data_IF_230649532657
#
_entry.id   IF_230649532657
#
_cell.length_a   1.000
_cell.length_b   1.000
_cell.length_c   1.000
_cell.angle_alpha   90.00
_cell.angle_beta   90.00
_cell.angle_gamma   90.00
#
_symmetry.space_group_name_H-M   'P 1'
#
loop_
_entity.id
_entity.type
_entity.pdbx_description
1 polymer ?
#
# COMPACT_ATOMS: atom_id res chain seq x y z
N UNK A 1 -1.81 13.13 6.00
CA UNK A 1 -0.34 13.72 6.72
C UNK A 1 -0.14 12.55 6.92
N UNK A 2 -1.53 11.71 8.18
CA UNK A 2 -0.89 11.05 9.30
C UNK A 2 -1.23 9.33 8.25
N UNK A 3 -1.78 9.45 7.28
CA UNK A 3 -1.63 8.02 6.39
C UNK A 3 -0.77 7.29 5.98
N UNK A 4 -0.07 8.55 4.91
CA UNK A 4 1.02 8.12 4.23
C UNK A 4 1.88 7.11 5.19
N UNK A 5 2.05 8.18 6.76
CA UNK A 5 3.10 7.91 7.32
C UNK A 5 3.22 6.52 8.00
N UNK A 6 1.81 6.00 8.65
CA UNK A 6 1.50 4.84 8.95
C UNK A 6 0.94 3.82 7.83
N UNK A 7 0.66 3.60 6.98
CA UNK A 7 0.80 2.95 5.65
C UNK A 7 2.35 2.04 5.14
N UNK A 8 3.27 3.31 5.32
CA UNK A 8 4.60 2.83 4.85
C UNK A 8 5.04 1.13 5.55
N UNK A 9 4.62 1.48 6.57
CA UNK A 9 5.36 0.68 7.81
C UNK A 9 5.06 -0.96 7.06
N UNK A 10 4.12 -1.33 7.09
CA UNK A 10 4.26 -2.53 6.37
C UNK A 10 4.79 -3.27 4.82
N UNK A 11 3.94 -1.99 4.08
CA UNK A 11 4.96 -2.14 2.71
C UNK A 11 6.59 -2.02 2.73
N UNK A 12 7.06 -1.22 3.67
CA UNK A 12 8.70 -1.62 3.44
C UNK A 12 9.20 -2.92 4.29
N UNK A 13 8.53 -3.57 5.37
CA UNK A 13 8.92 -4.68 5.94
C UNK A 13 8.50 -5.66 4.68
N UNK A 14 7.70 -5.68 4.01
CA UNK A 14 7.37 -7.04 3.09
C UNK A 14 8.04 -7.00 2.05
N UNK A 15 8.65 -5.75 1.60
CA UNK A 15 9.35 -5.42 -0.07
C UNK A 15 10.64 -5.71 0.66
N UNK A 16 11.63 -5.33 2.00
CA UNK A 16 12.64 -6.28 2.93
C UNK A 16 12.34 -7.76 2.47
N UNK A 17 11.83 -8.55 2.89
CA UNK A 17 11.34 -9.82 3.11
C UNK A 17 11.25 -10.57 1.71
N UNK A 18 10.43 -10.14 0.29
CA UNK A 18 10.18 -9.98 -0.38
C UNK A 18 11.57 -9.99 -1.71
N UNK A 19 11.79 -8.78 -1.53
CA UNK A 19 13.34 -8.68 -2.37
C UNK A 19 14.65 -9.49 -2.16
N UNK A 20 14.88 -9.15 -0.89
CA UNK A 20 16.22 -10.38 0.30
C UNK A 20 15.86 -11.86 -0.47
N UNK A 21 14.71 -12.72 -0.14
CA UNK A 21 14.80 -13.89 -0.51
C UNK A 21 14.13 -14.38 -1.72
N UNK A 22 13.47 -13.50 -2.18
CA UNK A 22 12.90 -14.04 -3.55
C UNK A 22 13.14 -13.38 -4.54
N UNK A 23 13.80 -11.69 -4.26
CA UNK A 23 14.29 -10.89 -5.75
C UNK A 23 13.18 -10.36 -6.55
N UNK A 24 11.82 -10.39 -5.54
CA UNK A 24 10.23 -10.18 -6.32
C UNK A 24 10.11 -8.52 -5.97
N UNK A 25 9.42 -7.60 -7.06
CA UNK A 25 9.39 -6.32 -7.06
C UNK A 25 7.95 -6.37 -6.55
N UNK A 26 7.35 -6.84 -6.06
CA UNK A 26 6.21 -6.59 -5.43
C UNK A 26 5.16 -6.72 -4.14
N UNK A 27 6.73 -6.53 -3.27
CA UNK A 27 6.20 -5.99 -2.14
C UNK A 27 5.82 -4.96 -0.88
N UNK A 28 5.43 -4.20 -1.86
CA UNK A 28 4.21 -2.86 -1.16
C UNK A 28 3.29 -2.99 -1.61
N UNK A 29 2.98 -3.75 -3.42
CA UNK A 29 2.05 -3.48 -4.09
C UNK A 29 1.14 -4.85 -3.30
N UNK A 30 1.63 -5.90 -3.24
CA UNK A 30 0.95 -6.75 -2.22
C UNK A 30 0.42 -6.48 -0.67
N UNK A 31 1.15 -5.95 0.10
CA UNK A 31 -0.02 -5.38 1.14
C UNK A 31 -0.67 -3.92 1.22
N UNK A 32 -0.57 -3.14 0.19
CA UNK A 32 -1.70 -2.28 -0.45
C UNK A 32 -2.87 -2.71 -1.08
N UNK A 33 -2.51 -3.73 -1.81
CA UNK A 33 -3.94 -4.98 -2.69
C UNK A 33 -4.72 -5.64 -1.42
N UNK A 34 -4.15 -6.31 -0.23
CA UNK A 34 -4.50 -6.80 0.76
C UNK A 34 -4.92 -5.87 1.82
N UNK A 35 -5.13 -4.54 2.29
CA UNK A 35 -5.37 -3.94 2.75
C UNK A 35 -6.80 -3.05 2.23
N UNK A 36 -6.74 -2.94 0.34
CA UNK A 36 -7.71 -2.34 -0.22
C UNK A 36 -9.29 -3.38 0.04
N UNK A 37 -8.55 -4.62 -0.63
CA UNK A 37 -9.37 -5.56 -0.26
C UNK A 37 -9.90 -5.47 0.86
N UNK A 38 -9.88 -5.72 2.10
CA UNK A 38 -10.19 -5.88 3.64
C UNK A 38 -10.86 -4.88 3.62
N UNK A 39 -10.45 -3.35 3.04
CA UNK A 39 -11.37 -2.66 3.63
C UNK A 39 -12.65 -2.46 2.81
N UNK A 40 -12.46 -3.07 1.40
CA UNK A 40 -14.02 -3.01 0.78
C UNK A 40 -14.76 -4.22 1.08
N UNK A 41 -14.60 -5.42 1.68
CA UNK A 41 -15.06 -6.43 2.11
C UNK A 41 -15.78 -6.02 3.37
N UNK A 42 -14.74 -5.09 4.21
CA UNK A 42 -15.80 -4.38 5.09
C UNK A 42 -16.66 -3.45 4.83
N UNK A 43 -16.39 -2.51 4.22
CA UNK A 43 -17.67 -1.56 3.30
C UNK A 43 -18.62 -1.93 3.45
N UNK A 44 -18.86 -3.34 1.76
CA UNK A 44 -19.91 -3.98 1.47
C UNK A 44 -20.84 -4.47 2.55
N UNK A 45 -19.97 -5.37 3.34
CA UNK A 45 -20.81 -6.11 4.47
C UNK A 45 -21.21 -5.39 6.15
N UNK A 46 -20.30 -4.70 6.32
CA UNK A 46 -20.69 -3.63 7.58
C UNK A 46 -21.63 -3.18 7.34
N UNK A 47 -20.89 -1.81 6.70
CA UNK A 47 -21.68 -0.34 6.33
C UNK A 47 -23.09 -0.47 5.37
N UNK A 48 -22.52 -0.97 4.50
CA UNK A 48 -23.87 -0.99 2.86
C UNK A 48 -24.60 -2.08 3.85
N UNK A 49 -24.40 -3.33 3.98
CA UNK A 49 -25.43 -4.43 4.33
C UNK A 49 -26.23 -4.19 5.58
N UNK A 50 -25.12 -3.86 6.89
CA UNK A 50 -25.86 -3.89 8.15
C UNK A 50 -26.23 -2.68 8.38
N UNK A 51 -25.29 -1.56 8.56
CA UNK A 51 -25.50 -0.34 9.10
C UNK A 51 -26.42 0.69 7.94
N UNK A 52 -26.49 0.04 6.68
CA UNK A 52 -27.42 1.16 5.47
C UNK A 52 -26.52 2.12 5.45
N UNK A 53 -25.19 2.29 5.43
CA UNK A 53 -24.85 3.37 5.24
C UNK A 53 -24.30 3.61 3.30
N UNK A 54 -24.74 4.47 2.75
CA UNK A 54 -24.24 4.55 1.19
C UNK A 54 -22.60 4.34 0.72
N UNK A 55 -22.25 3.63 0.02
CA UNK A 55 -21.07 3.66 -0.43
C UNK A 55 -20.64 4.20 -0.51
N UNK A 56 -20.95 5.35 -1.34
CA UNK A 56 -20.24 6.67 -1.90
C UNK A 56 -19.61 7.57 -0.84
N UNK A 57 -20.23 6.98 0.28
CA UNK A 57 -19.72 7.66 1.78
C UNK A 57 -18.79 6.78 2.13
N UNK A 58 -18.68 5.77 1.87
CA UNK A 58 -17.58 5.19 2.89
C UNK A 58 -16.29 4.44 1.67
N UNK A 59 -15.93 5.36 0.89
CA UNK A 59 -15.29 4.87 0.04
C UNK A 59 -13.63 4.86 0.16
N UNK A 60 -12.76 3.87 -0.08
CA UNK A 60 -11.50 3.92 0.88
C UNK A 60 -10.29 4.62 -0.19
N UNK A 61 -10.13 4.80 0.37
CA UNK A 61 -8.66 6.00 -0.41
C UNK A 61 -7.64 4.90 -0.95
N UNK A 62 -7.18 5.36 -1.85
CA UNK A 62 -6.68 4.49 -3.20
C UNK A 62 -4.92 4.62 -2.59
N UNK A 63 -4.60 3.75 -2.37
CA UNK A 63 -2.71 4.09 -2.10
C UNK A 63 -2.22 3.02 -3.38
N UNK A 64 -2.95 2.42 -4.27
CA UNK A 64 -2.32 1.65 -5.00
C UNK A 64 -1.55 2.11 -6.01
N UNK A 65 -1.33 3.40 -6.32
CA UNK A 65 -0.33 4.13 -7.40
C UNK A 65 1.05 3.87 -6.51
N UNK A 66 0.67 4.15 -5.41
CA UNK A 66 2.41 4.96 -4.78
C UNK A 66 2.81 3.62 -4.11
N UNK A 67 2.04 3.09 -3.92
CA UNK A 67 2.99 1.40 -3.62
C UNK A 67 3.59 0.86 -4.93
N UNK A 68 2.89 1.19 -6.47
CA UNK A 68 3.66 0.72 -7.33
C UNK A 68 4.66 1.72 -7.68
N UNK A 69 4.46 2.58 -7.43
CA UNK A 69 6.04 4.04 -7.62
C UNK A 69 7.16 3.42 -6.45
N UNK A 70 6.86 2.74 -5.44
CA UNK A 70 7.26 2.35 -4.59
C UNK A 70 8.45 1.07 -4.65
N UNK A 71 7.60 0.70 -5.42
CA UNK A 71 7.96 -1.21 -5.46
C UNK A 71 9.29 -1.36 -7.17
N UNK A 72 8.93 0.09 -8.20
CA UNK A 72 9.27 0.09 -9.23
C UNK A 72 10.20 0.81 -8.65
N UNK A 73 10.67 1.87 -7.46
CA UNK A 73 11.88 2.47 -7.31
C UNK A 73 12.95 1.45 -6.72
N UNK A 74 12.62 0.35 -5.89
CA UNK A 74 13.03 -0.58 -5.43
C UNK A 74 14.00 -1.34 -6.52
N UNK A 75 13.40 -1.87 -7.57
CA UNK A 75 13.08 -2.71 -8.36
C UNK A 75 14.67 -1.74 -9.38
N UNK A 76 14.49 -0.37 -10.09
CA UNK A 76 14.89 0.32 -10.99
C UNK A 76 16.51 0.55 -10.22
N UNK A 77 16.51 0.44 -8.59
CA UNK A 77 18.07 1.01 -8.51
C UNK A 77 18.60 0.13 -7.33
N UNK A 78 17.80 -0.91 -7.04
CA UNK A 78 18.01 -2.30 -6.31
C UNK A 78 18.54 -1.51 -5.21
N UNK A 79 18.58 -0.61 -4.43
CA UNK A 79 19.23 0.11 -2.99
C UNK A 79 17.75 0.44 -2.21
N UNK A 80 17.94 0.53 -1.04
CA UNK A 80 17.07 0.43 0.08
C UNK A 80 17.42 1.78 0.47
N UNK A 81 18.70 2.27 0.31
CA UNK A 81 18.80 4.21 0.89
C UNK A 81 17.66 5.27 -0.17
N UNK A 82 18.22 4.32 -1.36
CA UNK A 82 17.51 5.47 -2.68
C UNK A 82 15.85 5.28 -2.77
N UNK A 83 15.58 4.06 -2.77
CA UNK A 83 13.93 3.58 -2.26
C UNK A 83 13.51 4.64 -1.12
N UNK A 84 14.32 4.51 -0.11
CA UNK A 84 13.55 5.58 1.68
C UNK A 84 13.75 6.89 0.79
N UNK A 85 15.05 7.51 0.47
CA UNK A 85 14.00 8.75 0.13
C UNK A 85 13.47 9.22 -1.17
N UNK A 86 13.50 8.68 -2.10
CA UNK A 86 12.78 8.91 -3.38
C UNK A 86 11.13 8.33 -3.14
N UNK A 87 11.34 6.66 -3.20
CA UNK A 87 10.19 6.13 -3.39
C UNK A 87 9.18 6.70 -2.22
N UNK A 88 10.03 6.78 -0.56
CA UNK A 88 9.28 7.46 0.22
C UNK A 88 8.77 8.90 0.14
N UNK A 89 9.83 9.57 -0.27
CA UNK A 89 8.96 11.35 -0.94
C UNK A 89 7.57 10.75 -2.19
N UNK A 90 7.63 9.48 -3.11
CA UNK A 90 6.62 9.36 -3.74
C UNK A 90 5.63 8.36 -3.36
N UNK A 91 5.36 8.31 -1.74
CA UNK A 91 4.76 7.61 -1.38
C UNK A 91 3.64 8.63 -0.73
N UNK A 92 4.25 10.06 -0.16
CA UNK A 92 3.97 10.73 0.41
C UNK A 92 2.56 11.31 -0.42
N UNK A 93 2.70 11.50 -1.48
CA UNK A 93 1.93 12.21 -2.50
C UNK A 93 0.61 11.47 -3.30
#
# INVERSE_FOLDING_TARGET
>A
TLTPILLITFPAATQYFMWEKMRLPIGATFCVLTLHFGQWMNRVSNFYYWAWFPVNFTTPSLMIPSAIFLDVMLMLTQSYMITALFGGMGWAF
#
